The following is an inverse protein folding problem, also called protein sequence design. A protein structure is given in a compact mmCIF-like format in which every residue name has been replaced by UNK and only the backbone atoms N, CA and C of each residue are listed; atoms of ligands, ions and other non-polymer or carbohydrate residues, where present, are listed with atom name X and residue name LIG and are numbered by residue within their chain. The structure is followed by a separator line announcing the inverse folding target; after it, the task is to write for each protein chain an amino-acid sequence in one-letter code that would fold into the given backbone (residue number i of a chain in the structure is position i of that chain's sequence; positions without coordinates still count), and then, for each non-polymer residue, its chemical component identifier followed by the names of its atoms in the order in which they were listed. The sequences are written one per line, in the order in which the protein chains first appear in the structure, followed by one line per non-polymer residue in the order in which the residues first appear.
data_IF_527752533021
#
_entry.id   IF_527752533021
#
_cell.length_a   1.000
_cell.length_b   1.000
_cell.length_c   1.000
_cell.angle_alpha   90.00
_cell.angle_beta   90.00
_cell.angle_gamma   90.00
#
_symmetry.space_group_name_H-M   'P 1'
#
loop_
_entity.id
_entity.type
_entity.pdbx_description
1 polymer ?
#
# COMPACT_ATOMS: atom_id res chain seq x y z
N UNK A 1 -20.70 -9.41 4.55
CA UNK A 1 -21.14 -10.31 3.58
C UNK A 1 -21.79 -10.19 2.24
N UNK A 2 -21.28 -11.23 1.21
CA UNK A 2 -21.93 -10.76 0.19
C UNK A 2 -22.90 -11.32 -0.23
N UNK A 3 -24.31 -11.11 -0.93
CA UNK A 3 -25.35 -11.48 -1.71
C UNK A 3 -25.03 -11.75 -3.12
N UNK A 4 -25.06 -13.08 -3.41
CA UNK A 4 -25.00 -13.68 -4.45
C UNK A 4 -26.23 -14.11 -5.32
N UNK A 5 -26.37 -13.49 -6.46
CA UNK A 5 -27.47 -13.59 -7.32
C UNK A 5 -27.27 -13.93 -8.59
N UNK A 6 -27.77 -15.17 -8.92
CA UNK A 6 -27.24 -16.17 -9.81
C UNK A 6 -29.08 -16.46 -10.92
N UNK A 7 -28.82 -16.12 -12.17
CA UNK A 7 -29.52 -16.42 -12.92
C UNK A 7 -29.36 -17.24 -14.28
N UNK A 8 -30.19 -18.35 -14.64
CA UNK A 8 -29.60 -19.29 -15.44
C UNK A 8 -30.83 -20.15 -15.72
N UNK A 9 -30.85 -20.99 -16.74
CA UNK A 9 -31.66 -21.65 -17.77
C UNK A 9 -31.70 -23.20 -16.84
N UNK A 10 -33.26 -23.51 -16.74
CA UNK A 10 -33.47 -24.63 -16.14
C UNK A 10 -32.58 -26.13 -16.39
N UNK A 11 -32.02 -25.90 -17.34
CA UNK A 11 -31.15 -26.87 -18.07
C UNK A 11 -29.62 -26.85 -17.20
N UNK A 12 -29.61 -25.23 -16.51
CA UNK A 12 -27.90 -25.46 -16.11
C UNK A 12 -28.32 -25.44 -14.54
N UNK A 13 -29.64 -25.31 -14.28
CA UNK A 13 -29.67 -25.58 -12.46
C UNK A 13 -28.67 -26.36 -11.61
N UNK A 14 -28.95 -27.46 -12.66
CA UNK A 14 -28.09 -28.84 -11.83
C UNK A 14 -26.23 -28.33 -11.93
N UNK A 15 -26.58 -27.65 -12.89
CA UNK A 15 -24.30 -27.56 -12.76
C UNK A 15 -24.35 -26.59 -11.67
N UNK A 16 -25.07 -25.38 -11.31
CA UNK A 16 -25.29 -24.25 -10.86
C UNK A 16 -24.87 -24.89 -8.83
N UNK A 17 -26.22 -25.92 -8.53
CA UNK A 17 -26.42 -26.64 -7.46
C UNK A 17 -24.93 -27.61 -7.06
N UNK A 18 -24.54 -28.08 -8.17
CA UNK A 18 -22.93 -28.77 -7.74
C UNK A 18 -22.20 -27.92 -7.04
N UNK A 19 -21.45 -26.70 -7.61
CA UNK A 19 -20.69 -25.63 -7.75
C UNK A 19 -21.02 -25.35 -6.06
N UNK A 20 -22.42 -25.00 -5.90
CA UNK A 20 -22.43 -24.63 -4.94
C UNK A 20 -22.21 -25.24 -3.71
N UNK A 21 -22.79 -26.70 -3.91
CA UNK A 21 -22.62 -27.79 -2.90
C UNK A 21 -21.46 -27.86 -2.90
N UNK A 22 -20.49 -28.00 -3.50
CA UNK A 22 -18.91 -28.36 -2.98
C UNK A 22 -18.67 -27.67 -2.77
N UNK A 23 -18.73 -25.78 -2.68
CA UNK A 23 -18.47 -24.84 -1.87
C UNK A 23 -19.00 -24.98 -0.31
N UNK A 24 -19.83 -25.67 -0.24
CA UNK A 24 -20.85 -25.96 1.21
C UNK A 24 -21.65 -24.40 1.52
N UNK A 25 -22.07 -24.36 0.83
CA UNK A 25 -22.83 -22.56 0.36
C UNK A 25 -24.09 -23.08 0.78
N UNK A 26 -25.14 -22.86 1.41
CA UNK A 26 -26.46 -22.79 1.56
C UNK A 26 -26.88 -21.63 0.61
N UNK A 27 -27.79 -22.19 -0.81
CA UNK A 27 -28.35 -21.82 -1.76
C UNK A 27 -30.23 -21.28 -1.65
N UNK A 28 -30.90 -20.57 -1.70
CA UNK A 28 -31.99 -20.58 -1.82
C UNK A 28 -32.47 -20.11 -3.59
N UNK A 29 -33.62 -21.22 -3.92
CA UNK A 29 -33.35 -21.54 -5.43
C UNK A 29 -35.13 -21.03 -5.81
N UNK A 30 -35.17 -20.23 -6.22
CA UNK A 30 -36.43 -19.70 -7.01
C UNK A 30 -36.91 -19.85 -8.79
N UNK A 31 -38.21 -20.06 -9.07
CA UNK A 31 -38.46 -19.88 -10.50
C UNK A 31 -38.67 -18.72 -10.58
N UNK A 32 -38.10 -17.90 -11.38
CA UNK A 32 -38.22 -16.48 -12.24
C UNK A 32 -38.64 -16.09 -13.26
N UNK A 33 -39.56 -15.74 -13.71
CA UNK A 33 -39.92 -15.20 -15.42
C UNK A 33 -39.50 -14.25 -15.61
N UNK A 34 -38.77 -13.85 -16.94
CA UNK A 34 -37.85 -12.80 -17.27
C UNK A 34 -38.34 -12.67 -18.92
N UNK A 35 -39.33 -11.94 -19.30
CA UNK A 35 -40.23 -11.60 -19.85
C UNK A 35 -40.87 -12.74 -20.45
N UNK A 36 -40.54 -13.71 -21.37
CA UNK A 36 -41.19 -14.72 -21.84
C UNK A 36 -40.22 -15.64 -21.39
N UNK A 37 -39.39 -16.10 -20.86
CA UNK A 37 -38.35 -17.16 -20.36
C UNK A 37 -38.84 -17.71 -19.01
N UNK A 38 -38.67 -18.70 -18.78
CA UNK A 38 -38.60 -18.99 -17.69
C UNK A 38 -36.64 -19.36 -17.27
N UNK A 39 -36.86 -18.94 -15.92
CA UNK A 39 -35.32 -18.90 -15.46
C UNK A 39 -35.26 -19.37 -13.73
N UNK A 40 -34.03 -20.03 -13.32
CA UNK A 40 -33.92 -19.98 -12.09
C UNK A 40 -32.97 -18.79 -11.49
N UNK A 41 -33.35 -18.38 -10.50
CA UNK A 41 -33.07 -17.39 -9.70
C UNK A 41 -32.21 -18.36 -8.51
N UNK A 42 -31.07 -18.33 -8.30
CA UNK A 42 -30.32 -18.74 -6.77
C UNK A 42 -30.00 -17.78 -6.40
N UNK A 43 -29.67 -17.33 -4.80
CA UNK A 43 -29.51 -16.62 -4.12
C UNK A 43 -28.88 -17.28 -2.66
N UNK A 44 -27.54 -17.06 -2.53
CA UNK A 44 -26.34 -17.32 -1.85
C UNK A 44 -26.03 -16.35 -1.39
N UNK A 45 -25.69 -16.55 0.09
CA UNK A 45 -24.47 -15.84 1.12
C UNK A 45 -23.21 -15.91 1.10
N UNK A 46 -22.56 -15.40 0.53
CA UNK A 46 -21.11 -15.92 0.04
C UNK A 46 -19.72 -14.96 0.55
N UNK A 47 -19.47 -15.56 1.72
CA UNK A 47 -17.92 -14.99 2.13
C UNK A 47 -17.00 -14.30 1.11
N UNK A 48 -16.94 -13.29 1.22
CA UNK A 48 -16.30 -11.89 0.85
C UNK A 48 -14.63 -12.40 0.23
N UNK A 49 -13.78 -13.35 1.00
CA UNK A 49 -12.84 -14.11 0.69
C UNK A 49 -13.12 -15.06 -0.39
N UNK A 50 -14.27 -15.42 -0.90
CA UNK A 50 -14.29 -16.77 -1.82
C UNK A 50 -15.32 -16.67 -3.01
N UNK A 51 -15.89 -15.52 -2.60
CA UNK A 51 -16.42 -14.60 -4.08
C UNK A 51 -15.56 -15.26 -5.51
N UNK A 52 -14.52 -14.65 -5.64
CA UNK A 52 -13.65 -14.78 -6.49
C UNK A 52 -13.69 -16.13 -7.27
N UNK A 53 -13.23 -16.92 -6.62
CA UNK A 53 -13.16 -18.65 -7.14
C UNK A 53 -14.44 -19.62 -7.32
N UNK A 54 -15.51 -18.48 -6.34
CA UNK A 54 -17.18 -19.37 -6.69
C UNK A 54 -17.64 -19.14 -7.66
N UNK A 55 -17.58 -17.28 -7.94
CA UNK A 55 -17.79 -17.10 -9.29
C UNK A 55 -17.02 -17.69 -10.46
N UNK A 56 -15.40 -18.24 -10.26
CA UNK A 56 -15.00 -18.53 -11.58
C UNK A 56 -15.50 -19.68 -11.73
N UNK A 57 -15.94 -20.97 -10.90
CA UNK A 57 -16.63 -21.62 -11.31
C UNK A 57 -18.06 -22.03 -11.61
N UNK A 58 -18.27 -21.05 -11.50
CA UNK A 58 -20.11 -20.55 -11.41
C UNK A 58 -19.83 -19.82 -13.40
N UNK A 59 -19.19 -18.83 -13.21
CA UNK A 59 -18.81 -18.57 -15.40
C UNK A 59 -18.99 -19.76 -16.28
N UNK A 60 -18.13 -21.36 -15.35
CA UNK A 60 -17.58 -22.22 -16.41
C UNK A 60 -18.95 -23.35 -16.62
N UNK A 61 -19.86 -23.20 -15.52
CA UNK A 61 -21.27 -23.85 -15.29
C UNK A 61 -22.30 -22.69 -16.16
N UNK A 62 -22.47 -21.60 -15.79
CA UNK A 62 -23.80 -20.97 -16.62
C UNK A 62 -23.10 -20.17 -18.04
N UNK A 63 -23.91 -19.92 -18.66
CA UNK A 63 -23.89 -19.35 -20.51
C UNK A 63 -24.23 -18.29 -20.25
N UNK A 64 -22.99 -17.32 -19.69
CA UNK A 64 -23.36 -15.47 -20.22
C UNK A 64 -23.69 -15.17 -21.37
N UNK A 65 -23.51 -15.84 -22.58
CA UNK A 65 -23.87 -15.03 -23.55
C UNK A 65 -24.99 -15.20 -23.73
N UNK A 66 -26.22 -15.95 -22.91
CA UNK A 66 -27.68 -15.63 -23.25
C UNK A 66 -27.75 -14.29 -22.37
N UNK A 67 -28.89 -13.66 -22.95
CA UNK A 67 -29.35 -12.29 -22.03
C UNK A 67 -30.14 -12.22 -20.78
N UNK A 68 -30.46 -13.51 -20.54
CA UNK A 68 -31.03 -13.25 -19.08
C UNK A 68 -30.62 -14.05 -18.36
N UNK A 69 -29.46 -14.73 -18.69
CA UNK A 69 -28.23 -15.20 -17.52
C UNK A 69 -27.45 -14.33 -17.05
N UNK A 70 -27.46 -14.21 -16.34
CA UNK A 70 -26.59 -12.89 -15.32
C UNK A 70 -26.29 -13.84 -13.73
N UNK A 71 -24.67 -13.21 -13.68
CA UNK A 71 -24.41 -13.44 -11.72
C UNK A 71 -24.03 -12.27 -11.59
N UNK A 72 -24.47 -11.74 -10.33
CA UNK A 72 -24.71 -10.29 -9.79
C UNK A 72 -24.24 -10.63 -8.35
N UNK A 73 -23.01 -9.77 -7.45
CA UNK A 73 -23.27 -9.87 -6.25
C UNK A 73 -23.36 -8.33 -5.42
N UNK A 74 -24.08 -8.48 -4.21
CA UNK A 74 -23.70 -7.06 -3.48
C UNK A 74 -23.64 -7.13 -1.98
N UNK A 75 -23.14 -6.54 -1.83
CA UNK A 75 -22.83 -6.20 -0.04
C UNK A 75 -23.97 -6.41 0.86
N UNK A 76 -24.34 -6.80 1.49
CA UNK A 76 -25.49 -7.50 2.99
C UNK A 76 -24.92 -6.95 3.97
N UNK A 77 -25.65 -6.90 5.00
CA UNK A 77 -25.13 -6.34 6.39
C UNK A 77 -26.66 -7.15 7.25
N UNK A 78 -26.32 -8.20 7.96
CA UNK A 78 -27.25 -8.48 8.74
C UNK A 78 -26.21 -9.65 9.59
N UNK A 79 -27.42 -10.71 10.42
CA UNK A 79 -26.54 -11.64 11.24
C UNK A 79 -27.17 -13.05 10.88
N UNK A 80 -26.50 -14.19 10.57
CA UNK A 80 -27.25 -15.43 10.19
C UNK A 80 -26.43 -16.60 10.94
N UNK A 81 -27.43 -16.99 11.78
CA UNK A 81 -26.93 -18.36 12.58
C UNK A 81 -25.99 -19.75 11.82
N UNK A 82 -26.94 -19.74 10.38
CA UNK A 82 -26.20 -21.02 9.48
C UNK A 82 -25.01 -20.54 8.83
N UNK A 83 -25.22 -19.14 8.13
CA UNK A 83 -24.03 -18.33 7.80
C UNK A 83 -22.62 -18.92 8.91
N UNK A 84 -22.48 -18.36 9.62
CA UNK A 84 -21.68 -19.05 10.84
C UNK A 84 -20.79 -20.35 10.66
N UNK A 85 -21.84 -20.76 10.63
CA UNK A 85 -21.38 -22.56 10.02
C UNK A 85 -20.60 -23.02 8.81
N UNK A 86 -21.12 -22.37 8.02
CA UNK A 86 -20.52 -22.26 6.40
C UNK A 86 -19.33 -21.71 6.53
N UNK A 87 -18.99 -20.38 7.10
CA UNK A 87 -17.89 -19.87 7.58
C UNK A 87 -16.40 -20.80 8.25
N UNK A 88 -17.14 -21.44 8.93
CA UNK A 88 -16.12 -22.32 9.88
C UNK A 88 -15.78 -23.58 9.00
N UNK A 89 -16.40 -24.14 7.75
CA UNK A 89 -15.50 -24.89 6.75
C UNK A 89 -14.60 -24.25 5.56
N UNK A 90 -15.28 -23.03 5.69
CA UNK A 90 -14.83 -22.13 4.98
C UNK A 90 -12.87 -21.05 5.24
N UNK A 91 -12.99 -21.39 6.33
CA UNK A 91 -11.87 -21.16 7.59
C UNK A 91 -10.20 -21.39 6.88
N UNK A 92 -10.44 -22.40 5.98
CA UNK A 92 -9.27 -23.09 5.03
C UNK A 92 -8.71 -21.55 4.24
N UNK A 93 -10.05 -20.95 3.72
CA UNK A 93 -9.57 -20.14 2.46
C UNK A 93 -9.96 -18.82 3.23
N UNK A 94 -9.92 -18.42 4.49
CA UNK A 94 -9.22 -17.24 5.29
C UNK A 94 -8.30 -16.12 5.16
N UNK A 95 -7.32 -17.08 4.64
CA UNK A 95 -6.18 -16.48 3.85
C UNK A 95 -6.01 -15.79 3.15
N UNK A 96 -7.33 -15.58 2.51
CA UNK A 96 -7.38 -14.62 1.31
C UNK A 96 -7.76 -13.29 1.78
N UNK A 97 -7.73 -12.29 1.82
CA UNK A 97 -7.79 -10.90 2.29
C UNK A 97 -9.63 -10.64 1.74
N UNK A 98 -9.91 -10.38 2.20
CA UNK A 98 -11.29 -9.65 2.36
C UNK A 98 -11.39 -8.53 0.98
N UNK A 99 -12.13 -8.45 -0.45
CA UNK A 99 -12.69 -7.71 -1.49
C UNK A 99 -12.47 -5.79 -0.40
N UNK A 100 -13.41 -6.32 0.03
CA UNK A 100 -13.57 -5.00 1.00
C UNK A 100 -12.74 -4.29 1.66
N UNK A 101 -12.00 -5.41 2.75
CA UNK A 101 -11.36 -4.98 3.14
C UNK A 101 -9.81 -4.33 2.50
N UNK A 102 -9.63 -4.45 1.29
CA UNK A 102 -8.39 -4.28 0.22
C UNK A 102 -9.10 -2.88 -0.25
N UNK A 103 -10.47 -2.93 -0.81
CA UNK A 103 -11.11 -1.70 -1.04
C UNK A 103 -10.90 -0.53 -0.23
N UNK A 104 -12.05 -0.86 1.35
CA UNK A 104 -11.14 0.38 2.19
C UNK A 104 -9.78 0.59 2.34
N UNK A 105 -8.72 -0.57 2.02
CA UNK A 105 -7.14 -0.12 2.28
C UNK A 105 -7.08 1.08 1.14
N UNK A 106 -7.48 0.75 -0.25
CA UNK A 106 -7.06 1.49 -0.97
C UNK A 106 -7.76 2.76 -1.16
N UNK A 107 -8.92 3.14 -0.65
CA UNK A 107 -9.61 4.10 -0.56
C UNK A 107 -8.99 5.12 0.86
N UNK A 108 -8.58 4.25 1.35
CA UNK A 108 -7.45 5.35 2.41
C UNK A 108 -6.53 5.46 2.44
N UNK A 109 -6.34 4.91 1.65
CA UNK A 109 -4.71 5.01 0.59
C UNK A 109 -4.46 6.09 -0.08
N UNK A 110 -5.94 6.34 -1.05
CA UNK A 110 -5.83 7.26 -2.09
C UNK A 110 -6.03 8.64 -1.62
N UNK A 111 -7.17 8.76 -0.60
CA UNK A 111 -7.62 9.69 0.23
C UNK A 111 -5.84 10.58 0.56
N UNK A 112 -5.06 9.31 1.52
CA UNK A 112 -3.99 9.43 2.38
C UNK A 112 -3.17 10.57 1.01
N UNK A 113 -2.74 9.36 0.01
CA UNK A 113 -1.86 9.90 -1.03
C UNK A 113 -2.14 10.80 -1.82
N UNK A 114 -3.17 11.75 -1.77
CA UNK A 114 -3.45 12.87 -2.56
C UNK A 114 -2.76 14.02 -1.74
N UNK A 115 -1.27 14.62 -1.89
CA UNK A 115 -0.96 16.08 -1.31
C UNK A 115 -1.90 16.70 -1.49
N UNK A 116 -2.59 17.56 -0.14
CA UNK A 116 -3.13 18.51 -0.12
C UNK A 116 -1.98 19.43 0.78
N UNK A 117 -2.39 20.61 0.50
CA UNK A 117 -1.37 22.10 1.23
C UNK A 117 -2.00 21.75 2.52
N UNK A 118 -2.53 20.56 3.49
CA UNK A 118 -2.29 20.54 4.63
C UNK A 118 -1.15 19.58 4.98
N UNK A 119 -1.44 18.47 4.01
CA UNK A 119 0.17 17.59 4.02
C UNK A 119 1.13 18.17 3.78
N UNK A 120 1.31 19.01 2.94
CA UNK A 120 2.60 19.95 3.14
C UNK A 120 2.87 20.73 3.87
N UNK A 121 2.08 21.44 4.56
CA UNK A 121 2.30 22.21 5.41
C UNK A 121 2.82 21.25 7.01
N UNK A 122 2.49 20.59 7.42
CA UNK A 122 2.77 19.41 8.09
C UNK A 122 3.77 18.67 7.83
N UNK A 123 4.46 18.36 6.62
CA UNK A 123 5.75 18.16 6.21
C UNK A 123 6.90 19.08 6.71
N UNK A 124 6.28 20.22 5.97
CA UNK A 124 7.18 21.47 6.56
C UNK A 124 7.75 21.98 8.26
N UNK A 125 6.20 21.84 8.50
CA UNK A 125 6.86 21.54 10.10
C UNK A 125 7.64 20.58 10.91
N UNK A 126 7.31 19.53 10.50
CA UNK A 126 7.95 17.71 10.70
C UNK A 126 9.30 18.63 10.61
N UNK A 127 10.08 18.82 9.28
CA UNK A 127 11.05 19.10 9.13
C UNK A 127 12.46 20.11 9.46
N UNK A 128 11.51 20.92 10.13
CA UNK A 128 11.81 22.27 10.92
C UNK A 128 12.07 21.34 12.35
N UNK A 129 10.90 20.88 12.77
CA UNK A 129 11.21 20.13 13.81
C UNK A 129 12.45 19.23 13.80
N UNK A 130 12.47 18.51 13.32
CA UNK A 130 14.21 17.39 12.74
C UNK A 130 14.99 18.17 12.75
N UNK A 131 14.68 19.23 12.30
CA UNK A 131 15.93 19.69 12.05
C UNK A 131 16.98 20.58 13.48
N UNK A 132 15.82 21.26 14.23
CA UNK A 132 15.85 21.58 15.53
C UNK A 132 16.58 20.29 16.43
N UNK A 133 15.68 19.07 16.28
CA UNK A 133 16.40 18.11 16.82
C UNK A 133 17.54 17.74 16.21
N UNK A 134 18.25 17.39 15.20
CA UNK A 134 19.34 17.65 14.56
C UNK A 134 20.55 18.57 14.52
N UNK A 135 20.59 19.73 15.50
CA UNK A 135 21.35 20.45 15.35
C UNK A 135 21.33 20.66 16.85
N UNK A 136 20.65 20.07 17.62
CA UNK A 136 20.87 20.13 19.27
C UNK A 136 21.03 18.67 19.72
N UNK A 137 21.24 17.70 18.94
CA UNK A 137 21.15 16.26 19.02
C UNK A 137 20.15 15.45 19.45
N UNK A 138 19.28 16.22 19.54
CA UNK A 138 18.00 15.07 20.40
C UNK A 138 16.92 14.62 19.62
N UNK A 139 17.38 13.17 19.94
CA UNK A 139 16.98 12.14 19.30
C UNK A 139 15.37 12.01 19.97
N UNK A 140 14.57 12.70 21.04
CA UNK A 140 13.43 13.58 21.16
C UNK A 140 12.80 14.12 20.33
N UNK A 141 13.54 15.52 19.98
CA UNK A 141 12.75 16.47 19.00
C UNK A 141 12.51 15.51 17.14
N UNK A 142 13.71 14.57 17.15
CA UNK A 142 13.57 13.94 15.95
C UNK A 142 12.27 13.15 15.94
N UNK A 143 12.37 11.75 16.87
CA UNK A 143 10.81 11.24 17.07
C UNK A 143 10.01 11.92 17.13
N UNK A 144 9.82 13.15 17.57
CA UNK A 144 8.55 14.21 17.51
C UNK A 144 8.09 14.31 16.09
N UNK A 145 9.54 14.57 15.42
CA UNK A 145 9.09 15.19 13.91
C UNK A 145 8.43 14.33 13.20
N UNK A 146 8.83 12.97 13.21
CA UNK A 146 8.90 11.52 12.90
C UNK A 146 7.37 11.27 12.86
N UNK A 147 6.44 11.40 13.94
CA UNK A 147 5.41 11.46 14.41
C UNK A 147 4.22 12.11 13.83
N UNK A 148 4.50 13.14 13.35
CA UNK A 148 3.71 14.73 12.29
C UNK A 148 4.22 14.30 11.10
N UNK A 149 4.55 13.24 10.50
CA UNK A 149 4.90 13.23 8.95
C UNK A 149 3.89 12.71 8.11
N UNK A 150 3.29 13.46 7.03
CA UNK A 150 2.20 12.58 6.63
C UNK A 150 3.20 11.79 4.85
N UNK A 151 4.07 10.76 5.39
CA UNK A 151 4.64 10.06 4.49
C UNK A 151 4.59 9.18 4.31
N UNK A 152 3.11 8.60 4.87
CA UNK A 152 2.68 7.03 5.63
C UNK A 152 1.95 6.82 3.97
N UNK A 153 1.27 7.83 3.63
CA UNK A 153 -0.36 8.33 2.56
C UNK A 153 0.53 7.60 1.11
N UNK A 154 1.24 8.05 0.55
CA UNK A 154 1.85 8.43 -0.83
C UNK A 154 2.42 6.79 -1.07
N UNK A 155 3.24 6.09 0.28
CA UNK A 155 4.01 5.26 0.28
C UNK A 155 3.62 3.93 0.00
N UNK A 156 2.74 3.62 0.56
CA UNK A 156 1.55 2.13 0.55
C UNK A 156 0.65 2.37 -0.61
N UNK A 157 -0.14 3.67 -0.72
CA UNK A 157 -0.75 4.06 -2.17
C UNK A 157 0.00 3.56 -3.07
N UNK A 158 1.09 4.08 -3.05
CA UNK A 158 1.85 3.79 -4.82
C UNK A 158 1.72 1.80 -4.41
N UNK A 159 2.05 1.00 -3.44
CA UNK A 159 2.78 -0.16 -3.62
C UNK A 159 0.91 -0.79 -3.65
N UNK A 160 -0.31 -0.42 -3.21
CA UNK A 160 -1.17 -1.35 -3.51
C UNK A 160 -1.79 -0.88 -5.06
N UNK A 161 -1.41 0.43 -5.41
CA UNK A 161 -2.22 0.95 -6.85
C UNK A 161 -1.62 -0.23 -7.88
N UNK A 162 -0.35 -0.58 -7.51
CA UNK A 162 0.37 -1.30 -8.58
C UNK A 162 0.27 -2.61 -8.41
N UNK A 163 -0.20 -3.11 -7.70
CA UNK A 163 -0.30 -4.52 -7.38
C UNK A 163 -2.35 -4.76 -7.49
N UNK A 164 -2.79 -3.51 -7.84
CA UNK A 164 -4.28 -3.38 -8.45
C UNK A 164 -4.25 -2.90 -9.60
N UNK A 165 -3.17 -2.88 -10.59
CA UNK A 165 -2.81 -2.66 -11.61
C UNK A 165 -3.27 -0.92 -12.23
N UNK A 166 -2.54 -0.91 -11.18
CA UNK A 166 -3.89 1.68 -11.34
C UNK A 166 -2.18 2.16 -11.52
N UNK A 167 -1.64 1.67 -12.75
CA UNK A 167 -0.33 2.26 -12.68
C UNK A 167 -0.20 3.75 -12.96
N UNK A 168 -1.59 5.01 -12.89
CA UNK A 168 -1.48 6.09 -13.11
C UNK A 168 -1.32 6.53 -12.06
N UNK A 169 -2.95 5.85 -10.60
CA UNK A 169 -2.33 6.48 -9.96
C UNK A 169 -0.88 6.23 -8.37
N UNK A 170 -0.34 4.70 -9.26
CA UNK A 170 1.40 4.62 -8.75
C UNK A 170 1.81 5.74 -9.18
N UNK A 171 2.14 6.28 -9.81
CA UNK A 171 3.03 7.13 -10.63
C UNK A 171 2.63 8.70 -9.71
N UNK A 172 1.25 9.07 -9.60
CA UNK A 172 0.19 9.85 -8.94
C UNK A 172 1.08 9.72 -7.66
N UNK A 173 0.88 8.99 -6.69
CA UNK A 173 1.56 8.10 -5.22
C UNK A 173 2.84 8.31 -5.54
N UNK A 174 4.15 8.26 -6.11
CA UNK A 174 5.33 8.75 -6.47
C UNK A 174 5.88 10.79 -6.63
N UNK A 175 4.31 10.95 -7.70
CA UNK A 175 4.71 12.15 -7.42
C UNK A 175 4.38 12.91 -6.11
N UNK A 176 3.17 12.23 -5.40
CA UNK A 176 2.93 12.85 -3.76
C UNK A 176 4.59 12.35 -2.74
N UNK A 177 5.22 11.16 -3.28
CA UNK A 177 6.94 11.00 -2.32
C UNK A 177 7.66 12.84 -2.46
N UNK A 178 7.51 12.70 -3.58
CA UNK A 178 8.42 13.48 -4.74
C UNK A 178 8.22 14.68 -3.62
N UNK A 179 6.84 15.56 -3.94
CA UNK A 179 6.69 16.52 -3.60
C UNK A 179 6.47 17.00 -1.66
N UNK A 180 6.31 16.20 -0.89
CA UNK A 180 6.73 15.70 0.72
C UNK A 180 8.21 15.85 0.48
N UNK A 181 8.77 15.04 0.25
CA UNK A 181 9.99 14.86 0.44
C UNK A 181 10.99 16.30 0.03
N UNK A 182 11.00 17.34 -1.46
CA UNK A 182 11.00 18.41 -1.71
C UNK A 182 10.63 19.30 -0.86
N UNK A 183 9.43 19.67 -0.32
CA UNK A 183 9.35 20.22 1.14
C UNK A 183 10.24 20.16 2.26
N UNK A 184 10.15 18.67 2.50
CA UNK A 184 11.05 18.63 4.09
C UNK A 184 12.40 19.13 3.33
N UNK A 185 12.81 19.12 2.26
CA UNK A 185 14.01 19.50 1.60
C UNK A 185 14.38 20.77 1.77
N UNK A 186 12.96 21.54 1.49
CA UNK A 186 13.44 23.12 1.00
C UNK A 186 12.91 24.13 2.56
N UNK A 187 12.32 23.34 3.06
CA UNK A 187 11.94 23.94 4.28
C UNK A 187 13.16 23.59 5.36
N UNK A 188 14.08 22.70 5.41
CA UNK A 188 15.42 22.60 6.09
C UNK A 188 16.22 23.44 5.28
N UNK A 189 16.54 23.20 4.08
CA UNK A 189 17.58 24.24 3.52
C UNK A 189 17.47 25.71 4.12
N UNK A 190 15.98 25.97 3.88
CA UNK A 190 15.83 27.66 4.18
C UNK A 190 15.85 28.19 5.30
N UNK A 191 15.74 27.03 6.56
CA UNK A 191 15.59 27.14 7.74
C UNK A 191 17.19 27.01 8.24
N UNK A 192 17.47 26.35 7.38
CA UNK A 192 19.43 26.32 7.72
C UNK A 192 20.40 27.44 7.49
N UNK A 193 19.54 27.73 5.98
CA UNK A 193 20.14 29.31 5.63
C UNK A 193 20.20 30.47 6.53
N UNK A 194 18.76 30.42 6.96
CA UNK A 194 18.46 31.80 7.95
C UNK A 194 19.33 31.70 9.61
N UNK A 195 19.19 30.67 10.00
CA UNK A 195 20.15 29.93 10.82
C UNK A 195 21.54 30.54 10.85
N UNK A 196 22.25 30.26 9.65
CA UNK A 196 23.26 30.02 9.40
C UNK A 196 23.81 31.71 8.99
N UNK A 197 22.90 32.11 8.19
CA UNK A 197 22.86 34.12 8.39
C UNK A 197 23.13 34.76 9.77
N UNK A 198 22.01 33.82 10.75
CA UNK A 198 21.72 34.29 12.42
C UNK A 198 22.65 34.03 13.14
N UNK A 199 24.15 33.24 12.89
CA UNK A 199 25.16 32.54 13.33
C UNK A 199 24.71 31.60 14.90
N UNK A 200 23.18 31.32 14.60
CA UNK A 200 22.81 30.14 15.21
C UNK A 200 23.14 28.62 15.46
N UNK A 201 23.57 28.17 13.95
CA UNK A 201 23.74 26.85 13.76
C UNK A 201 25.63 26.14 13.86
N UNK A 202 25.79 25.27 14.30
CA UNK A 202 26.84 24.18 15.27
C UNK A 202 27.79 24.41 13.72
N UNK A 203 29.12 24.86 14.16
CA UNK A 203 29.99 24.79 12.80
C UNK A 203 30.62 23.50 12.36
N UNK A 204 30.18 22.36 13.41
CA UNK A 204 30.45 21.14 12.94
C UNK A 204 29.04 20.63 13.36
N UNK A 205 29.26 19.23 11.72
CA UNK A 205 28.18 18.31 12.33
C UNK A 205 27.75 17.41 13.47
N UNK A 206 26.85 17.51 14.15
CA UNK A 206 26.64 16.73 15.53
C UNK A 206 26.59 15.56 14.71
N UNK A 207 26.54 14.38 16.25
CA UNK A 207 26.57 13.18 16.06
C UNK A 207 25.21 12.41 15.21
N UNK A 208 24.12 12.81 15.68
CA UNK A 208 22.64 12.80 14.88
C UNK A 208 22.28 13.23 13.55
N UNK A 209 23.28 14.12 13.09
CA UNK A 209 23.81 14.76 11.77
C UNK A 209 24.22 13.43 10.74
N UNK A 210 25.44 13.30 11.64
CA UNK A 210 26.68 12.17 10.93
C UNK A 210 26.02 11.14 11.04
N UNK A 211 25.31 10.29 11.70
CA UNK A 211 24.84 9.16 11.78
C UNK A 211 23.48 8.75 10.63
N UNK A 212 22.69 10.16 9.76
CA UNK A 212 22.13 10.14 8.87
C UNK A 212 22.63 10.70 7.83
N UNK A 213 23.96 11.15 7.85
CA UNK A 213 24.69 11.67 6.46
C UNK A 213 25.33 10.33 5.95
N UNK A 214 24.97 9.49 6.57
CA UNK A 214 26.27 8.41 5.70
C UNK A 214 25.29 7.17 5.53
N UNK A 215 25.65 6.41 4.18
CA UNK A 215 24.67 5.35 3.38
C UNK A 215 25.92 4.34 3.84
N UNK A 216 24.92 3.04 3.52
CA UNK A 216 25.71 1.65 3.34
C UNK A 216 24.37 0.28 2.88
N UNK A 217 25.04 -0.42 2.96
CA UNK A 217 24.27 -1.63 2.34
C UNK A 217 23.21 -2.61 3.49
N UNK A 218 23.54 -1.75 4.72
CA UNK A 218 22.63 -2.09 6.07
C UNK A 218 21.27 -1.35 5.87
N UNK A 219 21.92 0.15 5.67
CA UNK A 219 20.42 0.91 5.46
C UNK A 219 19.14 0.06 4.26
N UNK A 220 19.64 -0.25 3.32
CA UNK A 220 19.24 -0.91 2.12
C UNK A 220 18.34 -1.96 2.24
N UNK A 221 18.74 -2.76 2.97
CA UNK A 221 18.51 -3.92 4.08
C UNK A 221 16.93 -3.61 4.71
N UNK A 222 17.98 -2.70 5.71
CA UNK A 222 16.88 -2.12 6.67
C UNK A 222 15.25 -1.55 5.94
N UNK A 223 15.32 -1.15 4.75
CA UNK A 223 14.38 -0.20 4.54
C UNK A 223 13.67 -0.87 3.75
N UNK A 224 13.80 -2.48 3.24
CA UNK A 224 13.32 -3.60 3.00
C UNK A 224 12.44 -3.86 3.97
N UNK A 225 13.07 -4.30 4.67
CA UNK A 225 12.32 -4.99 6.08
C UNK A 225 11.06 -4.46 6.53
N UNK A 226 11.81 -2.66 6.55
CA UNK A 226 10.79 -1.71 7.59
C UNK A 226 9.47 -1.66 6.52
N UNK A 227 9.87 -1.55 4.89
CA UNK A 227 8.52 -1.64 3.77
C UNK A 227 7.58 -3.03 4.19
N UNK A 228 8.57 -3.97 4.27
CA UNK A 228 7.69 -5.24 4.48
C UNK A 228 6.84 -4.87 6.00
N UNK A 229 7.39 -4.67 6.91
CA UNK A 229 6.29 -4.44 8.00
C UNK A 229 5.79 -3.71 7.80
N UNK A 230 5.83 -2.64 7.69
CA UNK A 230 5.13 -1.22 7.42
C UNK A 230 3.05 -1.61 6.38
N UNK A 231 3.73 -2.47 5.28
CA UNK A 231 2.73 -2.98 4.38
C UNK A 231 1.51 -3.83 5.26
N UNK A 232 2.44 -4.74 6.56
CA UNK A 232 1.69 -5.88 7.11
C UNK A 232 1.01 -5.25 7.77
N UNK A 233 1.77 -4.27 8.38
CA UNK A 233 1.14 -3.54 9.63
C UNK A 233 -0.53 -3.07 9.13
N UNK A 234 -0.04 -2.71 8.07
CA UNK A 234 -1.71 -1.67 7.10
C UNK A 234 -2.48 -2.26 7.34
N UNK A 235 -2.41 -3.75 6.59
CA UNK A 235 -2.98 -4.62 5.95
C UNK A 235 -3.64 -5.59 7.04
N UNK A 236 -2.95 -5.68 7.77
CA UNK A 236 -3.36 -6.92 9.49
C UNK A 236 -4.38 -5.83 10.13
N UNK A 237 -4.90 -4.54 9.74
CA UNK A 237 -5.32 -3.47 10.70
C UNK A 237 -4.57 -3.23 11.70
N UNK A 238 -3.51 -3.04 12.43
CA UNK A 238 -2.64 -2.32 13.34
C UNK A 238 -2.65 -0.70 12.91
N UNK A 239 -2.68 0.02 14.04
CA UNK A 239 -2.62 1.49 14.09
C UNK A 239 -1.64 1.51 13.43
N UNK A 240 -2.25 2.72 12.32
CA UNK A 240 -1.54 3.11 11.27
C UNK A 240 -0.31 3.98 11.02
N UNK A 241 -0.52 4.65 12.58
CA UNK A 241 1.13 5.46 13.48
C UNK A 241 1.80 4.23 13.60
N UNK A 242 1.63 3.60 13.77
CA UNK A 242 3.36 2.25 14.40
C UNK A 242 3.71 2.29 12.80
N UNK A 243 3.17 1.78 12.08
CA UNK A 243 3.64 1.95 10.55
C UNK A 243 4.20 2.87 10.12
N UNK A 244 3.91 4.66 10.32
CA UNK A 244 3.53 5.75 9.77
C UNK A 244 5.26 6.11 10.46
N UNK A 245 5.25 5.85 11.88
CA UNK A 245 6.55 6.10 12.64
C UNK A 245 7.76 5.79 11.88
N UNK A 246 7.55 4.06 11.74
CA UNK A 246 9.10 3.25 11.27
C UNK A 246 9.10 3.62 9.98
N UNK A 247 8.11 4.30 8.73
CA UNK A 247 8.81 5.16 7.59
C UNK A 247 8.78 6.20 7.22
N UNK A 248 8.77 7.31 8.27
CA UNK A 248 8.80 8.73 8.52
C UNK A 248 10.43 9.21 9.02
N UNK A 249 10.62 7.61 10.09
CA UNK A 249 12.20 7.82 10.47
C UNK A 249 13.23 7.23 9.83
N UNK A 250 12.68 6.52 8.42
CA UNK A 250 13.78 6.57 7.60
C UNK A 250 13.88 7.33 6.31
N UNK A 251 12.84 8.10 6.34
CA UNK A 251 12.66 9.05 5.24
C UNK A 251 12.78 10.76 5.98
N UNK A 252 12.02 11.34 6.96
CA UNK A 252 12.17 12.45 7.36
C UNK A 252 13.45 13.20 7.79
N UNK A 253 14.37 12.47 8.19
CA UNK A 253 15.77 12.96 9.08
C UNK A 253 16.79 13.06 8.00
N UNK A 254 16.79 12.12 7.18
CA UNK A 254 17.91 12.28 6.41
C UNK A 254 17.82 12.79 5.11
N UNK A 255 16.43 13.51 4.73
CA UNK A 255 16.01 14.43 3.98
C UNK A 255 16.45 15.67 4.75
N UNK A 256 16.21 15.69 5.98
CA UNK A 256 16.43 17.27 6.51
C UNK A 256 17.54 17.51 6.64
N UNK A 257 18.85 16.14 6.62
CA UNK A 257 19.93 16.36 6.68
C UNK A 257 20.58 16.74 5.66
N UNK A 258 20.18 16.09 4.08
CA UNK A 258 19.90 16.78 2.72
C UNK A 258 20.42 19.02 2.57
N UNK A 259 18.98 18.98 3.42
CA UNK A 259 18.92 20.83 3.23
C UNK A 259 20.16 21.03 4.37
N UNK A 260 20.18 20.56 5.37
CA UNK A 260 21.12 21.01 6.38
C UNK A 260 22.38 20.79 5.91
N UNK A 261 23.13 19.93 5.28
CA UNK A 261 24.19 19.98 4.71
C UNK A 261 24.66 20.27 3.08
N UNK A 262 23.53 20.94 3.02
CA UNK A 262 23.67 21.95 1.59
C UNK A 262 23.64 22.73 2.06
N UNK A 263 22.80 23.67 3.03
CA UNK A 263 22.90 25.24 3.43
C UNK A 263 24.35 25.19 4.08
N UNK A 264 25.22 24.33 4.51
CA UNK A 264 26.22 24.49 5.39
C UNK A 264 27.54 24.12 4.53
N UNK A 265 27.50 23.22 3.26
CA UNK A 265 28.60 23.36 2.16
C UNK A 265 29.49 21.87 2.52
N UNK A 266 28.78 21.04 3.68
CA UNK A 266 28.95 19.80 3.92
C UNK A 266 29.07 18.59 2.83
N UNK A 267 29.51 18.98 1.73
CA UNK A 267 29.14 17.63 0.70
C UNK A 267 29.40 16.16 0.76
N UNK A 268 30.27 16.12 1.68
CA UNK A 268 30.40 14.56 2.50
C UNK A 268 29.16 13.91 2.44
N UNK A 269 29.01 14.55 4.00
CA UNK A 269 27.12 14.37 4.79
C UNK A 269 25.86 14.58 3.64
N UNK A 270 26.31 15.85 2.75
CA UNK A 270 24.80 15.66 1.90
C UNK A 270 24.70 14.51 0.30
N UNK A 271 25.80 14.30 0.02
CA UNK A 271 26.28 13.07 -0.73
C UNK A 271 25.62 11.68 -0.07
N UNK A 272 26.14 11.26 0.85
CA UNK A 272 25.95 10.22 1.94
C UNK A 272 24.37 10.19 2.22
N UNK A 273 23.86 11.39 2.37
CA UNK A 273 22.50 11.27 3.36
C UNK A 273 21.68 11.70 2.06
N UNK A 274 21.82 11.80 0.56
CA UNK A 274 21.09 11.87 -0.37
C UNK A 274 20.92 10.53 -0.95
N UNK A 275 22.54 9.53 -0.95
CA UNK A 275 22.13 8.08 -1.08
C UNK A 275 21.30 7.45 -0.34
N UNK A 276 21.49 7.86 1.02
CA UNK A 276 20.33 7.57 2.12
C UNK A 276 18.81 7.59 1.97
N UNK A 277 18.94 8.66 1.64
CA UNK A 277 17.62 8.87 1.23
C UNK A 277 16.61 8.11 0.12
N UNK A 278 17.45 7.81 -0.64
CA UNK A 278 17.06 6.93 -2.39
C UNK A 278 16.67 5.62 -1.68
N UNK A 279 18.27 5.22 -1.34
CA UNK A 279 17.78 3.49 -0.59
C UNK A 279 16.76 3.60 0.23
N UNK A 280 16.47 4.51 1.03
CA UNK A 280 15.19 4.33 2.28
C UNK A 280 14.15 4.33 1.25
N UNK A 281 13.83 5.13 -0.12
CA UNK A 281 12.66 5.30 -0.58
C UNK A 281 12.25 3.77 -1.48
N UNK A 282 13.42 3.30 -1.85
CA UNK A 282 13.36 2.52 -3.32
C UNK A 282 13.41 0.80 -1.98
N UNK A 283 14.02 0.99 -0.95
CA UNK A 283 14.01 -0.05 0.06
C UNK A 283 12.50 0.07 0.00
N UNK A 284 12.11 0.74 1.09
CA UNK A 284 10.82 0.85 1.40
C UNK A 284 9.96 0.75 0.29
N UNK A 285 9.95 0.65 -0.68
CA UNK A 285 8.69 0.56 -1.85
C UNK A 285 8.87 -1.11 -2.51
N UNK A 286 10.11 -1.02 -2.77
CA UNK A 286 10.24 -2.65 -2.79
C UNK A 286 10.09 -3.50 -1.61
N UNK A 287 10.16 -3.51 -0.72
CA UNK A 287 9.54 -4.13 0.93
C UNK A 287 8.03 -4.41 0.77
N UNK A 288 7.64 -3.09 0.62
CA UNK A 288 5.71 -3.14 0.61
C UNK A 288 5.85 -3.71 -0.56
N UNK A 289 6.04 -3.97 -1.72
CA UNK A 289 5.37 -4.84 -2.99
C UNK A 289 6.04 -5.92 -2.46
N UNK A 290 6.86 -6.16 -1.99
CA UNK A 290 7.25 -8.04 -1.92
C UNK A 290 6.04 -8.31 -0.22
N UNK A 291 6.10 -7.43 0.34
CA UNK A 291 4.22 -7.77 1.76
C UNK A 291 3.26 -7.98 0.62
N UNK A 292 2.76 -7.46 -0.37
CA UNK A 292 2.10 -7.22 -0.54
C UNK A 292 2.15 -8.66 -1.43
N UNK A 293 3.05 -8.81 -2.08
CA UNK A 293 2.88 -10.26 -3.17
C UNK A 293 3.08 -11.55 -1.96
N UNK A 294 3.54 -11.10 -1.01
CA UNK A 294 3.76 -12.46 0.47
C UNK A 294 2.14 -12.83 0.75
N UNK A 295 1.73 -11.69 1.34
CA UNK A 295 0.05 -11.53 1.19
C UNK A 295 -0.92 -12.20 0.25
N UNK A 296 -0.38 -12.10 -0.64
CA UNK A 296 -1.39 -12.52 -2.13
C UNK A 296 -2.62 -11.73 -2.31
N UNK A 297 -2.39 -10.19 -2.10
CA UNK A 297 -3.51 -9.30 -2.19
C UNK A 297 -3.09 -9.08 -3.52
N UNK A 298 -4.71 -9.52 -4.11
CA UNK A 298 -5.11 -9.55 -5.49
C UNK A 298 -6.44 -8.51 -6.40
N UNK A 299 -6.26 -7.82 -7.13
CA UNK A 299 -7.64 -7.31 -7.73
C UNK A 299 -8.81 -8.66 -7.80
N UNK A 300 -9.53 -7.02 -8.27
CA UNK A 300 -11.38 -7.29 -8.18
C UNK A 300 -11.81 -8.47 -9.29
N UNK A 301 -11.57 -8.04 -10.40
CA UNK A 301 -12.07 -8.40 -11.40
C UNK A 301 -10.60 -9.58 -12.29
N UNK A 302 -11.14 -10.29 -12.32
CA UNK A 302 -10.53 -11.54 -13.62
C UNK A 302 -9.50 -11.18 -14.42
N UNK A 303 -10.40 -10.03 -15.31
CA UNK A 303 -9.31 -9.64 -16.18
C UNK A 303 -8.62 -8.23 -16.14
N UNK A 304 -8.43 -8.37 -14.94
CA UNK A 304 -7.35 -6.97 -14.15
C UNK A 304 -6.47 -7.92 -13.64
N UNK A 305 -6.45 -9.05 -12.98
CA UNK A 305 -5.72 -9.54 -12.42
C UNK A 305 -4.34 -9.97 -13.25
N UNK A 306 -4.47 -10.51 -14.66
CA UNK A 306 -3.47 -10.66 -15.78
C UNK A 306 -2.66 -9.79 -15.70
N UNK A 307 -3.34 -8.25 -16.11
CA UNK A 307 -2.43 -6.83 -16.49
C UNK A 307 -1.69 -6.99 -15.31
N UNK A 308 -2.08 -6.63 -13.51
CA UNK A 308 -1.83 -6.28 -12.43
C UNK A 308 -0.62 -7.52 -12.07
N UNK A 309 -0.92 -8.71 -12.29
CA UNK A 309 0.41 -9.55 -12.32
C UNK A 309 1.61 -8.93 -12.57
N UNK A 310 1.26 -8.53 -14.31
CA UNK A 310 2.17 -8.36 -15.55
C UNK A 310 3.27 -7.15 -14.57
N UNK A 311 2.49 -6.03 -14.11
CA UNK A 311 2.31 -4.52 -13.61
C UNK A 311 3.22 -4.52 -12.34
N UNK A 312 2.84 -5.72 -11.54
CA UNK A 312 3.53 -5.64 -10.19
C UNK A 312 4.63 -6.54 -10.75
N UNK A 313 4.71 -7.61 -11.29
CA UNK A 313 6.23 -8.19 -11.38
C UNK A 313 7.15 -7.11 -12.28
N UNK A 314 6.47 -6.60 -13.52
CA UNK A 314 7.45 -5.58 -13.85
C UNK A 314 8.11 -4.17 -13.27
N UNK A 315 7.36 -3.79 -12.02
CA UNK A 315 7.37 -2.97 -10.97
C UNK A 315 8.49 -3.44 -10.25
N UNK A 316 8.75 -4.85 -9.54
CA UNK A 316 9.51 -5.13 -8.78
C UNK A 316 10.56 -5.54 -9.54
N UNK A 317 10.67 -6.03 -10.93
CA UNK A 317 12.13 -5.52 -11.52
C UNK A 317 12.56 -4.44 -11.41
N UNK A 318 12.21 -3.43 -11.87
CA UNK A 318 12.72 -2.10 -12.40
C UNK A 318 12.96 -2.09 -10.81
N UNK A 319 12.50 -1.81 -9.78
CA UNK A 319 13.07 -1.52 -8.33
C UNK A 319 14.25 -2.17 -7.93
N UNK A 320 14.15 -3.59 -8.14
CA UNK A 320 15.66 -4.28 -8.18
C UNK A 320 16.47 -4.14 -8.71
N UNK A 321 16.43 -3.78 -10.16
CA UNK A 321 17.24 -2.95 -10.57
C UNK A 321 17.86 -2.06 -10.23
N UNK A 322 17.16 -0.91 -9.92
CA UNK A 322 17.68 0.39 -9.22
C UNK A 322 18.47 0.21 -7.73
N UNK A 323 17.38 -1.08 -6.93
CA UNK A 323 18.70 -1.59 -5.97
C UNK A 323 20.22 -1.73 -6.07
N UNK A 324 20.16 -2.82 -7.18
CA UNK A 324 21.04 -3.29 -7.41
C UNK A 324 22.22 -2.33 -8.11
N UNK A 325 21.67 -0.78 -9.15
CA UNK A 325 22.80 -0.21 -9.43
C UNK A 325 22.92 0.68 -8.30
N UNK A 326 22.11 0.54 -6.94
CA UNK A 326 22.90 1.48 -6.20
C UNK A 326 23.84 0.57 -5.07
N UNK A 327 23.48 -0.32 -4.94
CA UNK A 327 24.39 -1.36 -4.08
C UNK A 327 25.77 -1.11 -5.13
N UNK A 328 25.48 -1.57 -6.38
CA UNK A 328 26.65 -1.34 -6.96
C UNK A 328 27.72 0.31 -6.92
N UNK A 329 27.19 1.13 -6.59
CA UNK A 329 27.49 2.68 -6.44
C UNK A 329 28.26 2.59 -5.21
N UNK A 330 27.44 1.97 -4.29
CA UNK A 330 28.37 2.06 -2.99
C UNK A 330 29.29 1.09 -2.78
N UNK A 331 29.24 0.31 -3.54
CA UNK A 331 30.35 -1.14 -3.14
C UNK A 331 32.27 0.21 -4.20
N UNK A 332 31.33 0.78 -5.34
CA UNK A 332 32.56 1.76 -5.65
C UNK A 332 33.31 2.88 -5.58
N UNK A 333 32.27 3.54 -4.39
CA UNK A 333 32.56 4.84 -3.54
C UNK A 333 33.43 4.74 -2.39
#
# INVERSE_FOLDING_TARGET
MLRLEIYCDEGEGEKVRKVLTEWSLQFYAEEVQSNEHRALKFTVLVPDFVINDVVDELMKAVDLRKGHSSITWAPVSGKSVKYANSVKSLKKFKRRWTLAAIEGLIENANNQAQVDPIQLTLGAVASIIALFGLINDSIVMIISAMLLSPILGPLYGFSLNIVMGKGRDALDAVSSILKLLGVIFLSALLVSLALRFAGSMPPEPTHEILVRGDSGLIYILLAIILGYAGIVAIVSRIPEILAGVSIAAALVPPTTVIGISLAMGWWGIFRGSLVLTVENVLGLLSGSLLGLYVLNVSPRSYYERRAAKLYTKRTMLVLAVMLVTLVLVELLS
#
